data_IF_082432552949
#
_entry.id   IF_082432552949
#
_cell.length_a   1.000
_cell.length_b   1.000
_cell.length_c   1.000
_cell.angle_alpha   90.00
_cell.angle_beta   90.00
_cell.angle_gamma   90.00
#
_symmetry.space_group_name_H-M   'P 1'
#
loop_
_entity.id
_entity.type
_entity.pdbx_description
1 polymer ?
#
# COMPACT_ATOMS: atom_id res chain seq x y z
N UNK A 1 7.28 -15.96 2.04
CA UNK A 1 6.00 -16.40 2.56
C UNK A 1 4.65 -14.88 2.32
N UNK A 2 3.96 -14.61 2.24
CA UNK A 2 3.18 -13.51 1.68
C UNK A 2 1.69 -13.34 2.63
N UNK A 3 1.78 -11.95 3.13
CA UNK A 3 1.07 -11.96 3.95
C UNK A 3 0.56 -11.03 4.26
N UNK A 4 -0.82 -10.58 3.79
CA UNK A 4 -1.91 -9.29 3.58
C UNK A 4 -1.55 -8.50 2.49
N UNK A 5 -0.31 -8.03 2.39
CA UNK A 5 -0.22 -6.90 0.99
C UNK A 5 -0.82 -7.82 -0.59
N UNK A 6 -0.96 -9.01 -0.25
CA UNK A 6 -2.02 -9.23 -2.21
C UNK A 6 -3.47 -8.95 -1.84
N UNK A 7 -3.48 -8.69 -0.53
CA UNK A 7 -5.45 -8.24 -0.53
C UNK A 7 -4.98 -6.35 -0.42
N UNK A 8 -3.99 -5.80 -0.33
CA UNK A 8 -3.80 -4.61 -0.34
C UNK A 8 -3.72 -4.86 -1.98
N UNK A 9 -3.15 -5.04 -2.81
CA UNK A 9 -2.91 -5.21 -4.37
C UNK A 9 -3.99 -5.72 -4.90
N UNK A 10 -4.91 -6.76 -4.45
CA UNK A 10 -6.36 -6.70 -5.54
C UNK A 10 -7.09 -5.59 -4.99
N UNK A 11 -7.08 -4.78 -4.05
CA UNK A 11 -7.94 -3.10 -3.41
C UNK A 11 -7.30 -2.09 -4.41
N UNK A 12 -6.53 -1.73 -5.12
CA UNK A 12 -5.52 -0.68 -5.94
C UNK A 12 -6.51 0.43 -6.37
N UNK A 13 -7.35 -0.46 -7.52
CA UNK A 13 -8.57 -0.15 -8.48
C UNK A 13 -9.62 0.26 -7.44
N UNK A 14 -9.79 -0.25 -6.61
CA UNK A 14 -11.70 0.21 -6.15
C UNK A 14 -11.23 1.58 -5.23
N UNK A 15 -9.86 1.60 -4.63
CA UNK A 15 -9.48 2.68 -4.03
C UNK A 15 -9.35 4.21 -4.95
N UNK A 16 -8.34 3.74 -6.26
CA UNK A 16 -8.49 4.60 -7.13
C UNK A 16 -9.86 5.37 -7.51
N UNK A 17 -10.63 4.12 -8.11
CA UNK A 17 -12.51 4.66 -8.08
C UNK A 17 -13.30 5.69 -7.12
N UNK A 18 -12.93 5.13 -5.73
CA UNK A 18 -12.91 6.03 -4.93
C UNK A 18 -12.50 7.29 -4.87
N UNK A 19 -11.01 7.14 -5.05
CA UNK A 19 -9.94 8.54 -5.10
C UNK A 19 -10.24 9.63 -6.10
N UNK A 20 -11.07 9.42 -7.53
CA UNK A 20 -11.99 10.20 -8.73
C UNK A 20 -12.36 10.96 -7.81
N UNK A 21 -12.94 10.87 -6.76
CA UNK A 21 -14.16 12.23 -6.48
C UNK A 21 -13.34 12.97 -6.13
N UNK A 22 -13.68 14.61 -6.71
CA UNK A 22 -12.66 15.61 -6.13
C UNK A 22 -12.49 15.78 -4.47
N UNK A 23 -14.15 15.50 -3.97
CA UNK A 23 -13.74 15.86 -2.88
C UNK A 23 -13.66 14.80 -1.94
N UNK A 24 -12.61 13.97 -2.86
CA UNK A 24 -12.03 12.98 -1.91
C UNK A 24 -9.82 13.98 -1.87
N UNK A 25 -9.34 13.69 -0.95
CA UNK A 25 -8.34 14.10 -0.81
C UNK A 25 -7.76 12.35 -0.01
N UNK A 26 -6.97 11.80 -1.08
CA UNK A 26 -6.15 10.54 -0.72
C UNK A 26 -4.79 10.52 -0.34
N UNK A 27 -5.14 9.96 0.86
CA UNK A 27 -3.41 10.20 1.44
C UNK A 27 -3.02 8.72 1.48
N UNK A 28 -1.47 8.35 0.94
CA UNK A 28 -1.06 7.01 1.17
C UNK A 28 -0.46 6.98 2.12
N UNK A 29 -0.56 5.99 3.47
CA UNK A 29 0.55 5.82 4.18
C UNK A 29 0.90 4.32 4.27
N UNK A 30 1.92 4.21 3.62
CA UNK A 30 2.90 2.79 3.85
C UNK A 30 3.45 2.53 5.22
N UNK A 31 3.36 0.70 5.25
CA UNK A 31 3.48 0.19 6.99
C UNK A 31 4.57 -0.82 6.59
N UNK A 32 5.12 -1.39 6.85
CA UNK A 32 6.00 -2.29 6.64
C UNK A 32 5.47 -3.93 6.80
N UNK A 33 5.96 -4.38 6.00
CA UNK A 33 5.34 -6.37 6.43
C UNK A 33 4.88 -6.88 7.52
N UNK A 34 3.81 -7.37 7.97
CA UNK A 34 3.40 -8.28 8.92
C UNK A 34 4.80 -8.51 10.05
N UNK A 35 5.39 -8.91 8.80
CA UNK A 35 6.70 -10.49 9.05
C UNK A 35 7.74 -9.63 9.53
N UNK A 36 7.66 -8.40 8.73
CA UNK A 36 8.99 -7.46 9.07
C UNK A 36 9.00 -6.41 10.50
N UNK A 37 7.48 -6.42 11.03
CA UNK A 37 7.40 -6.16 12.08
C UNK A 37 7.57 -6.93 13.67
N UNK A 38 7.76 -8.11 13.28
CA UNK A 38 7.96 -9.83 14.25
C UNK A 38 6.91 -9.92 14.26
N UNK A 39 5.96 -9.84 13.66
CA UNK A 39 4.49 -10.79 13.52
C UNK A 39 4.73 -11.79 12.88
N UNK A 40 4.84 -13.64 13.47
CA UNK A 40 4.54 -14.89 13.12
C UNK A 40 3.23 -15.29 12.59
N UNK A 41 3.66 -15.65 11.29
CA UNK A 41 2.14 -16.26 10.86
C UNK A 41 2.42 -17.56 10.33
N UNK A 42 1.38 -18.13 11.03
CA UNK A 42 1.44 -20.15 10.20
C UNK A 42 2.04 -20.18 8.75
N UNK A 43 2.82 -21.30 8.41
CA UNK A 43 2.55 -21.71 6.38
C UNK A 43 1.47 -21.81 6.57
N UNK A 44 0.57 -22.35 6.70
CA UNK A 44 -0.56 -22.90 5.94
C UNK A 44 -1.24 -21.46 6.21
N UNK A 45 -1.56 -20.69 6.94
CA UNK A 45 -2.18 -18.95 6.92
C UNK A 45 -1.76 -18.39 5.84
N UNK A 46 -0.35 -18.03 6.06
CA UNK A 46 0.01 -18.01 4.38
C UNK A 46 -0.62 -18.08 3.27
N UNK A 47 -0.31 -19.41 3.21
CA UNK A 47 -0.86 -20.07 1.54
C UNK A 47 -2.44 -20.03 1.47
N UNK A 48 -2.99 -20.13 2.63
CA UNK A 48 -4.47 -19.46 2.45
C UNK A 48 -4.35 -18.35 2.15
N UNK A 49 -4.29 -17.22 2.42
CA UNK A 49 -4.21 -15.98 1.84
C UNK A 49 -3.56 -15.66 0.33
N UNK A 50 -2.63 -15.91 0.21
CA UNK A 50 -2.61 -16.07 -1.52
C UNK A 50 -3.71 -16.82 -1.72
N UNK A 51 -4.24 -18.04 -1.64
CA UNK A 51 -5.21 -18.79 -2.40
C UNK A 51 -6.25 -17.98 -2.59
N UNK A 52 -6.86 -17.41 -1.11
CA UNK A 52 -7.90 -17.06 -1.10
C UNK A 52 -7.59 -15.14 -2.00
N UNK A 53 -6.63 -14.48 -1.56
CA UNK A 53 -6.43 -13.26 -2.12
C UNK A 53 -6.76 -12.94 -3.89
N UNK A 54 -6.06 -14.49 -4.43
CA UNK A 54 -6.27 -15.15 -6.13
C UNK A 54 -7.58 -15.61 -6.29
N UNK A 55 -8.42 -15.48 -5.44
CA UNK A 55 -10.07 -16.21 -5.55
C UNK A 55 -10.80 -14.78 -5.88
N UNK A 56 -10.35 -14.11 -4.52
CA UNK A 56 -11.04 -12.29 -4.72
C UNK A 56 -10.35 -11.38 -5.85
N UNK A 57 -9.17 -11.45 -6.41
CA UNK A 57 -8.71 -10.90 -7.30
C UNK A 57 -9.49 -10.99 -8.58
N UNK A 58 -9.67 -12.58 -8.72
CA UNK A 58 -10.66 -12.67 -10.06
C UNK A 58 -11.73 -11.97 -10.16
N UNK A 59 -12.46 -11.95 -8.86
CA UNK A 59 -14.10 -11.62 -8.38
C UNK A 59 -13.66 -10.18 -9.01
N UNK A 60 -12.90 -9.39 -9.21
CA UNK A 60 -12.43 -7.74 -9.15
C UNK A 60 -11.74 -7.43 -10.37
N UNK A 61 -11.50 -8.51 -11.27
CA UNK A 61 -10.66 -8.35 -12.78
C UNK A 61 -9.30 -7.65 -12.39
N UNK A 62 -8.70 -8.10 -11.49
CA UNK A 62 -7.53 -7.84 -10.43
C UNK A 62 -6.70 -9.20 -10.22
N UNK A 63 -6.21 -9.82 -10.87
CA UNK A 63 -5.60 -11.45 -10.80
C UNK A 63 -4.11 -10.96 -9.95
N UNK A 64 -4.13 -11.71 -9.51
CA UNK A 64 -2.29 -12.51 -8.92
C UNK A 64 -2.06 -13.24 -9.72
N UNK A 65 -0.95 -13.02 -10.05
CA UNK A 65 -0.65 -13.88 -11.74
C UNK A 65 1.12 -14.73 -11.25
N UNK A 66 2.03 -13.91 -11.35
CA UNK A 66 3.45 -14.27 -10.56
C UNK A 66 3.88 -13.43 -9.39
N UNK A 67 4.28 -13.93 -8.67
CA UNK A 67 4.79 -13.43 -6.98
C UNK A 67 6.81 -13.42 -7.45
N UNK A 68 6.19 -12.43 -7.20
CA UNK A 68 7.99 -12.00 -5.81
C UNK A 68 7.77 -11.50 -4.56
N UNK A 69 8.56 -11.95 -3.63
CA UNK A 69 8.14 -11.51 -2.31
C UNK A 69 9.10 -10.10 -2.19
N UNK A 70 8.14 -9.24 -1.65
CA UNK A 70 8.36 -7.75 -1.27
C UNK A 70 8.39 -7.62 0.13
N UNK A 71 9.45 -8.83 0.55
CA UNK A 71 9.81 -8.78 2.13
C UNK A 71 10.97 -8.75 2.14
N UNK A 72 11.71 -7.89 3.60
CA UNK A 72 13.07 -7.98 3.79
C UNK A 72 13.81 -6.95 2.98
N UNK A 73 14.71 -6.79 1.94
CA UNK A 73 15.76 -5.48 1.63
C UNK A 73 15.11 -4.86 0.97
N UNK A 74 14.20 -5.76 -0.12
CA UNK A 74 13.47 -5.22 -1.33
C UNK A 74 12.28 -4.35 -1.15
N UNK A 75 11.77 -4.71 0.32
CA UNK A 75 10.64 -3.40 0.31
C UNK A 75 11.75 -2.49 0.93
N UNK A 76 12.19 -2.56 2.15
CA UNK A 76 13.14 -1.33 2.67
C UNK A 76 13.89 -0.25 1.50
N UNK A 77 13.91 -1.04 0.53
CA UNK A 77 14.95 0.13 -0.58
C UNK A 77 13.59 0.70 -1.28
N UNK A 78 12.45 -0.42 -1.79
CA UNK A 78 11.22 0.95 -2.13
C UNK A 78 10.37 2.06 -1.19
N UNK A 79 10.13 1.41 -0.31
CA UNK A 79 9.53 2.36 0.67
C UNK A 79 10.51 3.60 0.95
N UNK A 80 11.98 3.69 1.02
CA UNK A 80 13.00 4.66 1.51
C UNK A 80 12.70 5.34 0.24
N UNK A 81 12.69 5.54 -0.52
CA UNK A 81 11.80 6.50 -1.95
C UNK A 81 10.34 6.92 -1.74
N UNK A 82 9.50 6.63 -0.74
CA UNK A 82 8.62 6.85 -1.02
C UNK A 82 8.05 8.40 -0.21
N UNK A 83 9.18 8.53 0.59
CA UNK A 83 8.57 10.33 1.13
C UNK A 83 9.19 11.14 0.19
N UNK A 84 9.85 10.91 -1.03
CA UNK A 84 10.10 12.10 -1.77
C UNK A 84 8.95 12.13 -2.94
N UNK A 85 8.99 10.66 -3.31
CA UNK A 85 7.70 10.50 -4.22
C UNK A 85 6.28 10.93 -3.73
N UNK A 86 5.75 10.99 -2.75
CA UNK A 86 4.88 11.13 -2.20
C UNK A 86 5.01 12.46 -1.76
N UNK A 87 5.60 13.39 -1.79
CA UNK A 87 6.01 14.83 -1.54
C UNK A 87 5.73 15.37 -3.40
N UNK A 88 5.77 14.69 -4.30
CA UNK A 88 5.34 14.89 -5.28
C UNK A 88 3.96 14.85 -6.32
N UNK A 89 3.29 14.13 -5.04
CA UNK A 89 1.75 13.79 -5.26
C UNK A 89 1.74 12.49 -6.00
N UNK A 90 2.81 11.64 -5.67
CA UNK A 90 2.71 10.40 -6.78
C UNK A 90 3.04 8.96 -5.66
N UNK A 91 2.51 9.23 -4.81
CA UNK A 91 2.37 8.08 -3.51
C UNK A 91 1.80 6.91 -3.46
N UNK A 92 0.55 7.33 -3.98
CA UNK A 92 -0.90 6.26 -4.44
C UNK A 92 0.08 5.44 -5.62
N UNK A 93 0.11 6.28 -6.61
CA UNK A 93 0.57 5.63 -7.96
C UNK A 93 1.75 4.63 -7.86
N UNK A 94 2.98 5.17 -7.05
CA UNK A 94 3.99 4.46 -6.72
C UNK A 94 3.84 2.76 -6.16
N UNK A 95 2.51 3.56 -4.91
CA UNK A 95 2.83 1.77 -4.32
C UNK A 95 1.93 0.97 -5.08
N UNK A 96 0.88 1.42 -5.75
CA UNK A 96 0.11 0.42 -6.74
C UNK A 96 1.00 -0.26 -8.26
N UNK A 97 2.11 0.99 -8.40
CA UNK A 97 3.25 -0.14 -9.27
C UNK A 97 4.12 -1.21 -8.43
N UNK A 98 4.51 -0.67 -7.58
CA UNK A 98 5.28 -2.22 -6.66
C UNK A 98 4.28 -2.84 -5.97
N UNK A 99 3.06 -2.75 -6.19
CA UNK A 99 2.08 -4.18 -6.00
C UNK A 99 2.01 -5.17 -7.18
N UNK A 100 1.77 -4.09 -8.00
CA UNK A 100 1.83 -4.78 -9.43
C UNK A 100 2.61 -5.66 -10.00
N UNK A 101 3.79 -5.28 -9.78
CA UNK A 101 5.36 -5.59 -10.20
C UNK A 101 5.70 -6.67 -8.91
N UNK A 102 5.20 -7.08 -7.82
CA UNK A 102 5.12 -7.94 -7.04
C UNK A 102 4.22 -9.22 -7.18
N UNK A 103 2.73 -8.84 -7.21
CA UNK A 103 2.00 -10.10 -7.47
C UNK A 103 1.04 -9.72 -8.35
N UNK A 104 1.60 -9.19 -9.90
CA UNK A 104 1.71 -9.65 -11.55
C UNK A 104 2.52 -9.96 -12.16
N UNK A 105 3.48 -8.83 -11.77
CA UNK A 105 4.55 -9.21 -12.91
C UNK A 105 5.97 -10.39 -12.11
N UNK A 106 5.71 -10.30 -10.77
CA UNK A 106 6.71 -11.46 -10.07
C UNK A 106 8.22 -10.76 -10.41
N UNK A 107 8.18 -9.17 -10.23
CA UNK A 107 9.48 -8.29 -10.13
C UNK A 107 10.38 -8.01 -8.90
N UNK A 108 11.17 -8.18 -8.80
CA UNK A 108 12.01 -7.81 -7.90
C UNK A 108 11.84 -6.11 -7.15
N UNK A 109 10.92 -5.72 -6.38
CA UNK A 109 10.78 -4.14 -6.29
C UNK A 109 11.90 -3.72 -5.97
N UNK A 110 13.11 -4.56 -5.38
CA UNK A 110 14.24 -3.90 -4.76
C UNK A 110 15.33 -3.62 -5.44
N UNK A 111 15.05 -4.05 -6.70
CA UNK A 111 16.06 -4.16 -8.03
C UNK A 111 16.29 -2.08 -8.51
N UNK A 112 17.44 -1.66 -8.45
CA UNK A 112 17.98 -0.46 -8.97
C UNK A 112 17.25 -0.19 -10.27
N UNK A 113 17.32 -1.12 -11.57
CA UNK A 113 16.87 -0.58 -12.45
C UNK A 113 15.36 -0.66 -12.76
N UNK A 114 14.96 -1.56 -12.38
CA UNK A 114 13.20 -1.71 -11.87
C UNK A 114 12.76 -0.43 -10.85
N UNK A 115 13.50 0.54 -10.03
CA UNK A 115 12.84 1.66 -9.19
C UNK A 115 13.54 2.73 -10.15
N UNK A 116 14.58 2.53 -10.99
CA UNK A 116 14.95 3.68 -11.71
C UNK A 116 14.08 4.23 -12.76
N UNK A 117 13.62 2.69 -13.26
CA UNK A 117 12.60 2.94 -14.94
C UNK A 117 10.81 3.15 -14.14
N UNK A 118 11.08 2.66 -13.14
CA UNK A 118 9.66 2.74 -12.15
C UNK A 118 9.03 4.98 -11.51
N UNK A 119 10.39 5.30 -11.24
CA UNK A 119 10.54 6.48 -11.23
C UNK A 119 10.57 7.45 -12.50
N UNK A 120 11.36 7.36 -12.87
CA UNK A 120 11.27 8.29 -14.57
C UNK A 120 9.67 7.63 -15.01
N UNK A 121 9.27 6.76 -15.41
CA UNK A 121 7.72 6.18 -15.48
C UNK A 121 6.84 7.83 -14.59
N UNK A 122 6.93 8.07 -13.40
CA UNK A 122 6.24 8.72 -12.81
C UNK A 122 6.54 10.18 -13.12
N UNK A 123 7.26 10.33 -13.87
CA UNK A 123 7.96 12.02 -14.60
C UNK A 123 8.89 12.09 -13.28
N UNK A 124 9.23 11.46 -12.74
CA UNK A 124 10.59 12.14 -11.63
C UNK A 124 11.52 11.78 -11.86
N UNK A 125 12.81 12.69 -11.43
CA UNK A 125 14.33 12.69 -12.07
C UNK A 125 14.46 11.77 -10.66
N UNK A 126 15.51 10.36 -11.25
CA UNK A 126 15.88 9.56 -10.68
C UNK A 126 16.78 10.20 -9.51
N UNK A 127 18.10 11.12 -10.09
CA UNK A 127 19.10 11.11 -9.65
C UNK A 127 18.99 12.04 -8.27
N UNK A 128 17.38 12.74 -8.33
CA UNK A 128 17.13 13.20 -6.98
C UNK A 128 16.52 12.42 -6.08
N UNK A 129 15.56 11.62 -6.62
CA UNK A 129 14.77 10.74 -5.71
C UNK A 129 15.70 9.75 -4.84
N UNK A 130 17.03 8.92 -5.96
CA UNK A 130 17.50 8.43 -4.73
C UNK A 130 18.53 8.94 -3.70
N UNK A 131 18.71 9.88 -3.56
CA UNK A 131 19.13 10.51 -2.50
C UNK A 131 19.14 10.27 -1.20
N UNK A 132 17.67 9.74 -1.45
CA UNK A 132 16.65 9.13 0.18
C UNK A 132 17.40 8.22 0.17
N UNK A 133 18.05 7.06 -0.47
CA UNK A 133 18.41 5.85 0.00
C UNK A 133 19.49 6.17 1.23
N UNK A 134 19.75 7.32 1.38
CA UNK A 134 21.11 7.91 2.55
C UNK A 134 20.25 8.40 3.55
N UNK A 135 18.84 8.53 3.36
CA UNK A 135 18.33 9.17 4.70
C UNK A 135 17.55 7.79 5.19
N UNK A 136 17.29 8.20 6.70
CA UNK A 136 16.73 7.42 7.29
C UNK A 136 15.08 7.66 7.85
N UNK A 137 15.12 8.96 6.99
CA UNK A 137 13.69 9.54 8.02
C UNK A 137 12.51 9.17 7.58
N UNK A 138 12.23 8.17 5.85
CA UNK A 138 11.21 7.45 6.14
C UNK A 138 11.15 6.43 7.11
N UNK A 139 11.93 6.09 8.32
CA UNK A 139 11.47 4.61 9.10
C UNK A 139 10.81 5.26 9.90
N UNK A 140 11.62 6.75 10.59
CA UNK A 140 10.20 7.48 11.06
C UNK A 140 8.44 7.45 10.52
N UNK A 141 8.28 7.89 9.57
CA UNK A 141 7.31 7.83 8.96
C UNK A 141 6.03 6.48 8.73
N UNK A 142 7.01 5.80 7.89
CA UNK A 142 6.66 4.47 8.21
C UNK A 142 6.28 3.61 9.78
N UNK A 143 6.89 4.21 10.97
CA UNK A 143 6.59 4.19 12.14
C UNK A 143 5.69 4.81 12.70
N UNK A 144 5.09 6.03 12.55
CA UNK A 144 3.93 6.92 12.60
C UNK A 144 2.68 6.28 11.92
N UNK A 145 3.42 5.93 10.46
CA UNK A 145 1.87 5.35 9.86
C UNK A 145 1.59 3.70 10.52
N UNK A 146 2.39 3.31 11.04
CA UNK A 146 1.47 1.88 12.15
C UNK A 146 1.28 2.08 13.54
N UNK A 147 1.68 3.53 13.89
CA UNK A 147 1.16 3.81 15.46
C UNK A 147 -0.44 4.45 14.81
N UNK A 148 -0.72 5.47 13.78
CA UNK A 148 -2.13 5.67 13.59
C UNK A 148 -2.93 4.66 13.30
N UNK A 149 -2.32 3.72 12.27
CA UNK A 149 -2.82 2.10 12.05
C UNK A 149 -3.28 1.07 13.41
N UNK A 150 -2.98 1.31 14.27
CA UNK A 150 -2.98 0.40 15.93
C UNK A 150 -4.17 1.51 16.38
N UNK A 151 -4.00 2.68 16.10
CA UNK A 151 -5.31 3.71 17.21
C UNK A 151 -6.19 3.41 16.42
N UNK A 152 -6.59 2.81 15.21
CA UNK A 152 -7.88 2.79 14.75
C UNK A 152 -8.06 1.06 14.91
N UNK A 153 -7.44 0.75 16.24
CA UNK A 153 -7.82 -0.99 16.09
C UNK A 153 -7.33 -1.66 14.82
N UNK A 154 -6.74 -1.46 14.09
CA UNK A 154 -6.48 -2.25 12.50
C UNK A 154 -4.40 -2.49 12.68
N UNK A 155 -4.70 -3.68 12.27
CA UNK A 155 -3.07 -4.70 12.57
C UNK A 155 -2.81 -4.91 10.88
N UNK A 156 -3.51 -4.03 10.00
CA UNK A 156 -3.04 -5.67 8.84
C UNK A 156 -3.10 -4.30 7.38
N UNK A 157 -3.07 -4.90 6.53
CA UNK A 157 -3.44 -3.81 5.68
C UNK A 157 -4.20 -4.70 4.20
N UNK A 158 -5.23 -3.97 3.23
CA UNK A 158 -5.17 -2.48 3.59
C UNK A 158 -6.13 -2.34 4.90
N UNK A 159 -5.67 -1.04 5.66
CA UNK A 159 -6.36 -0.38 6.30
C UNK A 159 -6.81 1.05 5.94
N UNK A 160 -8.12 1.46 6.30
CA UNK A 160 -8.26 2.94 5.87
C UNK A 160 -8.49 3.81 6.91
N UNK A 161 -8.43 4.95 6.86
CA UNK A 161 -9.20 5.69 8.08
C UNK A 161 -9.68 7.01 6.70
N UNK A 162 -10.74 7.44 7.27
CA UNK A 162 -11.54 8.84 7.17
C UNK A 162 -11.48 9.72 8.17
N UNK A 163 -11.78 11.20 7.71
CA UNK A 163 -11.67 11.81 8.33
C UNK A 163 -12.53 13.14 7.60
N UNK A 164 -12.98 14.27 8.33
CA UNK A 164 -13.04 15.35 7.88
C UNK A 164 -12.07 16.15 7.30
N UNK A 165 -12.34 17.15 6.88
CA UNK A 165 -11.21 17.95 6.22
C UNK A 165 -10.04 18.72 7.15
N UNK A 166 -10.52 18.71 8.43
CA UNK A 166 -9.98 19.28 9.62
C UNK A 166 -9.19 17.95 10.50
N UNK A 167 -9.32 16.66 9.71
CA UNK A 167 -9.23 15.66 10.37
C UNK A 167 -9.86 14.71 12.02
N UNK A 168 -10.92 15.75 11.86
CA UNK A 168 -12.22 15.41 13.13
C UNK A 168 -12.60 13.82 12.44
N UNK A 169 -13.83 13.31 13.49
CA UNK A 169 -14.25 12.33 13.55
C UNK A 169 -14.04 11.30 12.67
N UNK A 170 -12.49 10.52 13.20
CA UNK A 170 -11.70 9.28 12.43
C UNK A 170 -12.84 8.21 12.45
N UNK A 171 -12.91 7.77 11.45
CA UNK A 171 -13.69 6.40 11.04
C UNK A 171 -12.43 5.53 10.57
N UNK A 172 -12.55 4.38 11.36
CA UNK A 172 -11.13 3.59 10.76
C UNK A 172 -12.37 1.73 10.22
N UNK A 173 -11.40 1.40 9.11
CA UNK A 173 -11.99 -0.20 8.79
C UNK A 173 -10.71 -0.47 8.09
N UNK A 174 -10.84 -2.34 8.74
CA UNK A 174 -9.36 -3.31 8.19
C UNK A 174 -10.24 -4.27 7.25
N UNK A 175 -9.07 -3.96 6.14
CA UNK A 175 -9.90 -5.05 5.05
C UNK A 175 -10.10 -4.83 3.22
N UNK A 176 -9.81 -5.32 2.69
CA UNK A 176 -10.34 -5.28 1.42
C UNK A 176 -11.67 -5.35 0.85
N UNK A 177 -12.42 -5.99 2.03
CA UNK A 177 -13.45 -6.80 2.16
C UNK A 177 -14.74 -5.76 2.53
N UNK A 178 -13.94 -4.42 3.25
CA UNK A 178 -14.67 -3.31 3.80
C UNK A 178 -15.20 -2.25 2.87
N UNK A 179 -14.56 -2.16 1.44
CA UNK A 179 -14.56 -0.79 0.85
C UNK A 179 -15.54 -0.47 0.97
N UNK A 180 -16.54 -1.72 0.22
CA UNK A 180 -18.27 -0.95 0.61
C UNK A 180 -18.61 -0.18 1.85
N UNK A 181 -18.12 -0.56 3.01
CA UNK A 181 -18.26 -0.13 4.01
C UNK A 181 -17.68 1.31 4.39
N UNK A 182 -16.40 1.90 3.42
CA UNK A 182 -15.53 2.89 3.01
C UNK A 182 -16.53 3.96 2.33
N UNK A 183 -17.15 3.34 1.37
CA UNK A 183 -17.84 3.82 -0.14
C UNK A 183 -19.20 4.74 0.93
N UNK A 184 -20.09 3.52 2.07
CA UNK A 184 -21.04 4.34 2.45
C UNK A 184 -20.67 5.69 3.53
N UNK A 185 -19.83 4.88 4.52
CA UNK A 185 -18.99 6.27 5.18
C UNK A 185 -18.53 7.53 4.11
N UNK A 186 -18.06 7.50 3.09
CA UNK A 186 -17.67 8.80 2.50
C UNK A 186 -19.04 9.07 1.85
N UNK A 187 -19.97 8.85 1.28
CA UNK A 187 -21.53 8.96 1.18
C UNK A 187 -21.98 9.88 1.70
N UNK A 188 -21.71 9.52 3.21
CA UNK A 188 -22.75 9.83 3.86
C UNK A 188 -22.43 11.25 4.79
N UNK A 189 -20.57 11.30 4.58
CA UNK A 189 -20.22 12.87 4.85
C UNK A 189 -19.83 13.43 3.40
N UNK A 190 -20.44 13.04 2.31
CA UNK A 190 -20.51 14.36 1.31
C UNK A 190 -22.12 14.70 1.02
N UNK A 191 -22.95 13.83 1.65
CA UNK A 191 -24.32 14.38 1.63
C UNK A 191 -24.84 15.35 3.04
#
# INVERSE_FOLDING_TARGET
>A
MYKRQPYTHISTQRVQELANNPSINLITKPVLPMLMRGMTIPNYKGKYIISDAAREGRKYNHEIKSIYSPIGSPARKAYSLFPSIDKAGKGFEYITELLNASFQDGINIGDDDYLQNLVCKLGLEWDEIKKTFKSHSWKKDLDNNLKEMYEGNCWGVPSFKITNEDGSDPFYAWGQDRIWLIKEEINKRLN
#
